data_IF_659785014236
#
_entry.id   IF_659785014236
#
_cell.length_a   1.000
_cell.length_b   1.000
_cell.length_c   1.000
_cell.angle_alpha   90.00
_cell.angle_beta   90.00
_cell.angle_gamma   90.00
#
_symmetry.space_group_name_H-M   'P 1'
#
loop_
_entity.id
_entity.type
_entity.pdbx_description
1 polymer ?
#
# COMPACT_ATOMS: atom_id res chain seq x y z
N UNK A 1 -29.09 1.07 26.19
CA UNK A 1 -28.40 0.17 27.23
C UNK A 1 -27.53 1.58 27.88
N UNK A 2 -26.91 2.19 29.22
CA UNK A 2 -26.30 2.87 28.96
C UNK A 2 -24.67 1.78 30.10
N UNK A 3 -23.94 2.57 29.99
CA UNK A 3 -22.48 1.87 30.26
C UNK A 3 -21.52 2.75 31.16
N UNK A 4 -21.32 2.60 32.04
CA UNK A 4 -20.19 2.82 32.38
C UNK A 4 -18.72 2.67 32.65
N UNK A 5 -17.76 3.79 32.33
CA UNK A 5 -16.49 2.97 31.69
C UNK A 5 -15.73 3.98 32.85
N UNK A 6 -14.59 3.43 32.88
CA UNK A 6 -13.57 4.13 33.23
C UNK A 6 -12.23 4.19 32.54
N UNK A 7 -12.06 5.11 32.06
CA UNK A 7 -10.57 5.54 31.21
C UNK A 7 -9.78 5.92 31.95
N UNK A 8 -8.64 4.63 31.81
CA UNK A 8 -6.89 4.94 32.69
C UNK A 8 -6.13 5.08 31.01
N UNK A 9 -5.80 6.57 30.90
CA UNK A 9 -4.72 6.43 30.15
C UNK A 9 -2.98 7.52 30.62
N UNK A 10 -2.25 7.29 30.13
CA UNK A 10 -0.70 7.96 31.40
C UNK A 10 -0.92 9.10 31.74
N UNK A 11 -1.79 10.47 30.85
CA UNK A 11 -2.14 11.21 31.16
C UNK A 11 -3.42 11.91 32.32
N UNK A 12 -4.54 11.22 31.96
CA UNK A 12 -5.62 11.51 32.89
C UNK A 12 -6.54 10.03 33.06
N UNK A 13 -7.32 10.12 33.99
CA UNK A 13 -8.12 9.37 34.93
C UNK A 13 -9.85 9.83 35.01
N UNK A 14 -10.53 9.36 33.84
CA UNK A 14 -11.72 9.99 34.57
C UNK A 14 -13.09 8.76 33.76
N UNK A 15 -14.18 9.12 34.22
CA UNK A 15 -15.19 8.87 33.79
C UNK A 15 -16.15 8.99 33.18
N UNK A 16 -16.82 7.96 32.74
CA UNK A 16 -17.96 8.34 31.86
C UNK A 16 -18.92 7.26 31.42
N UNK A 17 -20.50 8.21 31.25
CA UNK A 17 -21.87 7.19 30.96
C UNK A 17 -21.88 7.22 29.35
N UNK A 18 -21.93 6.33 28.93
CA UNK A 18 -22.20 5.92 27.44
C UNK A 18 -22.65 5.43 26.71
N UNK A 19 -23.29 5.63 25.43
CA UNK A 19 -24.15 4.50 25.23
C UNK A 19 -23.40 3.14 24.07
N UNK A 20 -24.35 2.06 23.73
CA UNK A 20 -23.72 1.15 23.00
C UNK A 20 -23.11 1.45 22.03
N UNK A 21 -23.11 2.79 21.18
CA UNK A 21 -22.52 2.54 20.07
C UNK A 21 -21.19 3.03 20.24
N UNK A 22 -20.94 3.51 21.22
CA UNK A 22 -19.54 4.58 21.42
C UNK A 22 -18.31 3.24 22.31
N UNK A 23 -18.87 2.28 22.46
CA UNK A 23 -18.36 0.80 22.89
C UNK A 23 -17.63 -0.16 21.67
N UNK A 24 -16.67 -0.41 21.79
CA UNK A 24 -16.31 -1.34 20.88
C UNK A 24 -15.15 -2.88 21.77
N UNK A 25 -15.06 -4.23 21.11
CA UNK A 25 -14.41 -4.77 22.01
C UNK A 25 -13.10 -4.09 21.27
N UNK A 26 -12.25 -4.50 22.48
CA UNK A 26 -10.72 -3.82 22.29
C UNK A 26 -10.19 -4.80 21.27
N UNK A 27 -9.52 -3.67 20.10
CA UNK A 27 -8.83 -4.65 19.41
C UNK A 27 -7.27 -5.31 19.42
N UNK A 28 -7.59 -7.43 19.47
CA UNK A 28 -6.32 -7.87 19.68
C UNK A 28 -5.12 -7.88 18.94
N UNK A 29 -5.39 -7.28 17.77
CA UNK A 29 -4.20 -7.35 16.94
C UNK A 29 -2.56 -6.60 17.31
N UNK A 30 -2.47 -6.82 17.89
CA UNK A 30 -0.98 -6.06 18.30
C UNK A 30 -0.55 -5.12 17.38
N UNK A 31 0.53 -4.02 17.73
CA UNK A 31 1.73 -3.11 16.90
C UNK A 31 1.72 -4.22 15.94
N UNK A 32 1.65 -3.53 14.60
CA UNK A 32 2.01 -3.83 13.07
C UNK A 32 4.00 -3.57 13.52
N UNK A 33 4.97 -5.07 13.77
CA UNK A 33 6.04 -4.33 13.23
C UNK A 33 6.32 -3.80 12.37
N UNK A 34 7.32 -2.47 12.39
CA UNK A 34 7.28 -1.72 11.02
C UNK A 34 8.24 -2.40 10.15
N UNK A 35 9.01 -3.44 10.69
CA UNK A 35 9.95 -4.13 9.49
C UNK A 35 9.22 -4.94 9.00
N UNK A 36 7.81 -5.27 8.55
CA UNK A 36 7.14 -5.98 8.53
C UNK A 36 6.43 -5.54 7.07
N UNK A 37 6.88 -3.95 6.95
CA UNK A 37 6.58 -2.74 5.90
C UNK A 37 7.82 -2.48 4.85
N UNK A 38 7.37 -2.68 3.71
CA UNK A 38 8.45 -2.34 2.76
C UNK A 38 7.89 -1.42 1.95
N UNK A 39 9.04 -0.49 1.21
CA UNK A 39 8.46 0.38 0.09
C UNK A 39 9.83 -0.50 -0.73
N UNK A 40 8.76 -1.06 -2.22
CA UNK A 40 10.26 -1.14 -3.61
C UNK A 40 9.64 -0.08 -4.42
N UNK A 41 10.62 0.34 -5.27
CA UNK A 41 10.98 0.82 -6.15
C UNK A 41 11.58 0.16 -7.61
N UNK A 42 10.84 0.75 -8.74
CA UNK A 42 11.51 0.49 -10.03
C UNK A 42 11.57 1.99 -10.99
N UNK A 43 12.89 2.10 -11.40
CA UNK A 43 12.76 3.33 -12.39
C UNK A 43 12.35 2.92 -13.75
N UNK A 44 11.35 3.98 -14.26
CA UNK A 44 10.61 3.89 -15.57
C UNK A 44 11.92 4.19 -16.54
N UNK A 45 12.07 3.52 -17.58
CA UNK A 45 12.84 4.49 -18.81
C UNK A 45 12.06 4.97 -19.13
N UNK A 46 12.96 6.37 -19.82
CA UNK A 46 12.49 7.45 -20.72
C UNK A 46 11.66 6.90 -21.44
N UNK A 47 11.87 5.83 -22.44
CA UNK A 47 10.89 5.72 -23.94
C UNK A 47 9.66 5.79 -23.66
N UNK A 48 9.34 5.08 -22.13
CA UNK A 48 7.65 4.76 -21.46
C UNK A 48 7.84 5.41 -20.57
N UNK A 49 8.41 6.77 -20.42
CA UNK A 49 7.54 7.60 -19.13
C UNK A 49 6.39 7.76 -19.90
N UNK A 50 5.85 8.25 -21.25
CA UNK A 50 4.36 8.74 -21.42
C UNK A 50 3.29 7.54 -20.83
N UNK A 51 3.74 6.37 -21.31
CA UNK A 51 2.98 5.19 -20.90
C UNK A 51 2.58 4.79 -19.15
N UNK A 52 3.62 5.07 -18.43
CA UNK A 52 3.60 5.06 -17.27
C UNK A 52 2.28 6.22 -16.49
N UNK A 53 1.83 7.11 -17.51
CA UNK A 53 1.23 8.25 -16.79
C UNK A 53 -0.42 7.70 -17.34
N UNK A 54 -0.63 6.49 -17.99
CA UNK A 54 -1.81 5.97 -18.98
C UNK A 54 -2.36 5.44 -18.30
N UNK A 55 -3.99 5.26 -18.67
CA UNK A 55 -4.71 4.45 -18.03
C UNK A 55 -4.33 3.00 -17.79
N UNK A 56 -3.97 2.89 -19.18
CA UNK A 56 -3.23 1.03 -19.68
C UNK A 56 -2.00 1.14 -18.04
N UNK A 57 -1.72 1.69 -17.60
CA UNK A 57 -0.52 1.12 -16.73
C UNK A 57 -1.05 1.17 -15.56
N UNK A 58 -2.19 2.12 -15.48
CA UNK A 58 -2.99 1.69 -13.88
C UNK A 58 -3.41 0.45 -13.82
N UNK A 59 -3.62 0.37 -14.96
CA UNK A 59 -4.63 -1.24 -14.93
C UNK A 59 -3.34 -2.05 -15.21
N UNK A 60 -2.45 -2.34 -15.59
CA UNK A 60 -1.23 -3.63 -15.49
C UNK A 60 -0.76 -3.02 -13.79
N UNK A 61 -0.91 -1.78 -13.16
CA UNK A 61 -0.24 -1.91 -12.02
C UNK A 61 -1.64 -2.66 -10.79
N UNK A 62 -2.98 -2.07 -11.18
CA UNK A 62 -3.92 -3.24 -9.92
C UNK A 62 -3.67 -4.31 -10.41
N UNK A 63 -3.77 -5.00 -11.97
CA UNK A 63 -3.38 -6.57 -11.46
C UNK A 63 -2.45 -7.03 -11.38
N UNK A 64 -1.10 -6.15 -10.46
CA UNK A 64 0.23 -6.86 -10.11
C UNK A 64 -0.70 -6.60 -8.33
N UNK A 65 -1.56 -5.38 -7.96
CA UNK A 65 -1.67 -5.14 -6.92
C UNK A 65 -2.35 -6.64 -6.29
N UNK A 66 -3.32 -7.11 -7.51
CA UNK A 66 -4.31 -8.25 -7.31
C UNK A 66 -3.48 -9.84 -7.34
N UNK A 67 -2.75 -9.77 -7.81
CA UNK A 67 -1.69 -11.07 -7.81
C UNK A 67 -0.80 -11.04 -6.94
N UNK A 68 -0.30 -10.21 -6.20
CA UNK A 68 0.84 -10.60 -5.18
C UNK A 68 0.26 -9.93 -3.84
N UNK A 69 -0.84 -9.30 -3.72
CA UNK A 69 -1.43 -8.89 -2.43
C UNK A 69 -0.36 -7.31 -1.78
N UNK A 70 0.16 -7.12 -2.34
CA UNK A 70 0.88 -5.74 -1.78
C UNK A 70 -0.61 -4.78 -1.82
N UNK A 71 -0.50 -4.23 -0.29
CA UNK A 71 -1.18 -2.59 -0.70
C UNK A 71 -1.66 -1.78 -1.83
N UNK A 72 -0.25 -1.24 -2.46
CA UNK A 72 -0.27 -0.12 -3.07
C UNK A 72 0.61 -0.30 -4.08
N UNK A 73 0.01 0.31 -5.72
CA UNK A 73 1.45 0.01 -6.38
C UNK A 73 1.09 1.78 -7.13
N UNK A 74 1.79 2.41 -7.28
CA UNK A 74 1.47 3.90 -8.76
C UNK A 74 3.06 4.26 -9.00
N UNK A 75 2.73 5.28 -10.24
CA UNK A 75 4.04 5.62 -10.76
C UNK A 75 3.87 7.00 -10.23
N UNK A 76 5.14 7.53 -9.86
CA UNK A 76 5.60 9.08 -9.34
C UNK A 76 6.58 9.66 -10.15
N UNK A 77 5.80 10.62 -10.97
CA UNK A 77 6.28 11.34 -12.35
C UNK A 77 7.63 12.20 -11.65
N UNK A 78 7.63 12.31 -10.44
CA UNK A 78 8.95 13.00 -10.22
C UNK A 78 10.19 12.65 -9.78
N UNK A 79 9.76 11.24 -9.77
CA UNK A 79 10.94 10.19 -9.46
C UNK A 79 11.08 9.64 -10.71
N UNK A 80 10.30 9.65 -12.03
CA UNK A 80 10.43 8.64 -12.71
C UNK A 80 10.52 6.86 -12.35
N UNK A 81 9.24 7.02 -11.30
CA UNK A 81 9.76 5.68 -10.46
C UNK A 81 7.84 4.82 -10.29
N UNK A 82 7.89 3.55 -10.67
CA UNK A 82 6.87 2.87 -9.74
C UNK A 82 7.55 2.38 -8.83
N UNK A 83 6.42 2.72 -7.56
CA UNK A 83 6.66 2.81 -6.34
C UNK A 83 5.77 1.61 -5.78
N UNK A 84 6.06 0.39 -4.81
CA UNK A 84 4.76 -0.72 -4.24
C UNK A 84 4.95 -0.71 -2.70
N UNK A 85 4.02 -0.73 -2.10
CA UNK A 85 4.02 -0.39 -0.14
C UNK A 85 3.20 -1.69 -0.31
N UNK A 86 3.40 -2.69 1.05
CA UNK A 86 3.28 -3.66 1.42
C UNK A 86 4.02 -4.41 2.05
N UNK A 87 4.07 -5.82 2.26
CA UNK A 87 4.54 -6.96 3.19
C UNK A 87 6.36 -7.08 1.88
N UNK A 88 7.01 -7.42 2.83
CA UNK A 88 8.28 -8.09 2.08
C UNK A 88 8.33 -8.67 1.05
N UNK A 89 7.46 -9.70 1.40
CA UNK A 89 7.34 -11.15 0.27
C UNK A 89 6.49 -10.29 -0.92
N UNK A 90 5.51 -10.21 -0.81
CA UNK A 90 4.73 -9.44 -1.52
C UNK A 90 5.48 -8.34 -2.54
N UNK A 91 5.78 -7.57 -2.08
CA UNK A 91 6.88 -5.84 -2.64
C UNK A 91 7.75 -7.13 -3.65
N UNK A 92 8.27 -7.97 -3.38
CA UNK A 92 9.84 -8.33 -3.76
C UNK A 92 8.86 -8.94 -5.10
N UNK A 93 8.12 -9.93 -4.88
CA UNK A 93 7.25 -10.28 -5.88
C UNK A 93 6.61 -9.50 -7.12
N UNK A 94 6.13 -8.25 -6.42
CA UNK A 94 5.27 -6.94 -7.39
C UNK A 94 6.64 -6.52 -8.29
N UNK A 95 7.68 -6.45 -7.75
CA UNK A 95 9.01 -5.71 -8.41
C UNK A 95 9.30 -6.83 -9.85
N UNK A 96 9.31 -7.97 -9.93
CA UNK A 96 9.77 -9.38 -10.41
C UNK A 96 8.85 -8.74 -11.61
N UNK A 97 7.16 -9.11 -11.17
CA UNK A 97 6.07 -8.85 -12.27
C UNK A 97 6.59 -7.97 -13.16
N UNK A 98 6.24 -6.69 -12.44
CA UNK A 98 6.20 -5.18 -12.99
C UNK A 98 7.46 -4.86 -13.94
N UNK A 99 8.56 -5.77 -13.79
CA UNK A 99 9.92 -5.59 -14.79
C UNK A 99 9.89 -6.25 -15.99
N UNK A 100 9.09 -7.19 -15.91
CA UNK A 100 8.73 -7.97 -16.95
C UNK A 100 7.75 -6.93 -18.24
N UNK A 101 6.94 -6.42 -17.58
CA UNK A 101 5.67 -5.11 -17.95
C UNK A 101 6.47 -4.11 -18.59
N UNK A 102 7.32 -3.56 -17.69
CA UNK A 102 8.34 -2.69 -18.31
C UNK A 102 8.99 -2.54 -19.24
N UNK A 103 9.68 -4.24 -19.00
CA UNK A 103 10.86 -4.73 -20.75
C UNK A 103 9.79 -4.58 -21.69
N UNK A 104 8.44 -5.59 -21.84
CA UNK A 104 7.85 -5.56 -22.56
C UNK A 104 7.63 -4.08 -23.58
N UNK A 105 7.27 -3.25 -22.56
CA UNK A 105 6.69 -2.00 -22.96
C UNK A 105 7.50 -1.11 -23.40
N UNK A 106 8.47 -1.28 -23.13
CA UNK A 106 10.16 -0.68 -23.75
C UNK A 106 10.26 -1.31 -25.26
N UNK A 107 10.02 -2.84 -25.48
CA UNK A 107 10.33 -3.44 -26.79
C UNK A 107 9.21 -2.81 -27.80
N UNK A 108 7.66 -2.50 -27.33
CA UNK A 108 6.91 -1.97 -27.96
C UNK A 108 7.20 -0.34 -28.80
N UNK A 109 7.66 0.00 -27.50
CA UNK A 109 8.18 1.51 -27.69
C UNK A 109 9.80 1.67 -28.93
N UNK A 110 10.05 0.47 -28.97
CA UNK A 110 11.43 0.90 -29.75
C UNK A 110 10.50 -0.04 -31.21
N UNK A 111 9.53 -0.25 -31.85
CA UNK A 111 8.79 -0.02 -32.97
C UNK A 111 8.41 1.51 -33.64
#
# INVERSE_FOLDING_TARGET
>A
NLYFVHYENYENIYDEIVVQEQIRPVNDRGCIEIDELKRGALKVPGPILSWATTDDCVEKLNNVIAKTGIYNASFRPEDAEIVFIGEKKPVDRAIVLISFVIDHQKDLAQI
#
